data_IF_453624852060
#
_entry.id   IF_453624852060
#
_cell.length_a   1.000
_cell.length_b   1.000
_cell.length_c   1.000
_cell.angle_alpha   90.00
_cell.angle_beta   90.00
_cell.angle_gamma   90.00
#
_symmetry.space_group_name_H-M   'P 1'
#
loop_
_entity.id
_entity.type
_entity.pdbx_description
1 polymer ?
#
# COMPACT_ATOMS: atom_id res chain seq x y z
N UNK A 1 14.76 -3.17 -20.19
CA UNK A 1 13.99 -2.82 -18.93
C UNK A 1 13.06 -1.43 -19.49
N UNK A 2 11.89 -1.66 -19.19
CA UNK A 2 11.05 -0.20 -19.56
C UNK A 2 10.69 0.19 -18.46
N UNK A 3 10.69 1.73 -18.52
CA UNK A 3 10.46 2.36 -16.55
C UNK A 3 9.11 2.72 -17.15
N UNK A 4 8.65 2.69 -16.26
CA UNK A 4 6.99 3.13 -15.68
C UNK A 4 7.00 4.47 -14.27
N UNK A 5 6.41 5.16 -13.96
CA UNK A 5 6.07 6.13 -13.26
C UNK A 5 4.56 6.12 -12.64
N UNK A 6 4.90 6.22 -10.87
CA UNK A 6 3.64 6.44 -10.26
C UNK A 6 3.31 7.58 -10.12
N UNK A 7 1.78 8.08 -10.57
CA UNK A 7 1.57 9.26 -9.78
C UNK A 7 0.10 9.58 -9.50
N UNK A 8 -0.47 10.31 -9.48
CA UNK A 8 -1.72 10.42 -8.31
C UNK A 8 -2.16 11.91 -9.45
N UNK A 9 -3.56 11.89 -10.14
CA UNK A 9 -4.42 12.30 -11.03
C UNK A 9 -3.98 14.41 -10.78
N UNK A 10 -3.69 14.96 -9.40
CA UNK A 10 -3.36 16.12 -8.77
C UNK A 10 -1.74 16.09 -9.48
N UNK A 11 -0.91 15.21 -9.71
CA UNK A 11 0.22 15.68 -10.78
C UNK A 11 0.21 15.86 -11.81
N UNK A 12 -0.68 15.87 -12.54
CA UNK A 12 -1.23 15.79 -14.42
C UNK A 12 -2.73 17.04 -14.05
N UNK A 13 -3.70 16.70 -13.51
CA UNK A 13 -4.35 17.26 -13.59
C UNK A 13 -4.64 19.17 -13.44
N UNK A 14 -4.88 19.93 -14.31
CA UNK A 14 -4.36 20.79 -14.37
C UNK A 14 -3.13 22.11 -14.58
N UNK A 15 -2.21 20.55 -15.11
CA UNK A 15 -0.99 21.00 -15.87
C UNK A 15 -0.79 20.85 -17.19
N UNK A 16 -0.99 21.54 -18.09
CA UNK A 16 -0.82 21.10 -19.60
C UNK A 16 0.32 20.71 -19.59
N UNK A 17 1.36 20.69 -18.90
CA UNK A 17 2.28 20.24 -20.03
C UNK A 17 3.12 19.36 -19.04
N UNK A 18 2.13 18.77 -18.16
CA UNK A 18 2.88 17.22 -17.20
C UNK A 18 2.92 16.49 -18.08
N UNK A 19 1.89 15.80 -19.05
CA UNK A 19 1.74 15.03 -19.78
C UNK A 19 3.23 15.19 -21.01
N UNK A 20 3.66 15.63 -21.55
CA UNK A 20 4.64 16.32 -22.05
C UNK A 20 5.56 16.19 -21.72
N UNK A 21 6.13 16.68 -20.16
CA UNK A 21 7.30 16.24 -19.55
C UNK A 21 7.64 14.76 -19.47
N UNK A 22 6.72 13.93 -18.81
CA UNK A 22 6.62 12.83 -18.56
C UNK A 22 6.66 12.06 -19.63
N UNK A 23 5.93 12.20 -21.10
CA UNK A 23 6.55 11.36 -21.82
C UNK A 23 8.18 11.68 -22.55
N UNK A 24 8.19 12.97 -22.29
CA UNK A 24 9.93 13.16 -22.78
C UNK A 24 10.66 12.62 -21.87
N UNK A 25 10.75 12.01 -20.64
CA UNK A 25 11.61 11.43 -20.28
C UNK A 25 11.68 9.72 -20.00
N UNK A 26 11.15 9.09 -21.52
CA UNK A 26 11.12 7.95 -22.20
C UNK A 26 10.05 6.81 -21.29
N UNK A 27 9.40 6.72 -20.65
CA UNK A 27 8.44 6.14 -19.67
C UNK A 27 7.57 5.31 -20.61
N UNK A 28 7.77 4.00 -20.52
CA UNK A 28 6.94 2.85 -21.37
C UNK A 28 5.43 3.45 -20.88
N UNK A 29 4.92 3.96 -20.13
CA UNK A 29 3.76 4.26 -18.86
C UNK A 29 3.53 4.62 -17.65
N UNK A 30 2.74 4.82 -16.96
CA UNK A 30 2.32 5.15 -16.10
C UNK A 30 1.18 4.68 -14.57
N UNK A 31 1.37 4.68 -13.99
CA UNK A 31 0.54 3.85 -12.95
C UNK A 31 -0.14 5.28 -12.16
N UNK A 32 -1.41 4.95 -12.79
CA UNK A 32 -2.11 6.50 -12.09
C UNK A 32 -3.05 5.96 -11.11
N UNK A 33 -3.17 6.88 -9.73
CA UNK A 33 -4.02 6.32 -8.27
C UNK A 33 -5.15 6.46 -8.79
N UNK A 34 -5.94 5.81 -8.94
CA UNK A 34 -7.20 5.51 -9.02
C UNK A 34 -8.25 5.25 -7.88
N UNK A 35 -7.67 4.96 -6.68
CA UNK A 35 -8.37 4.83 -5.29
C UNK A 35 -7.23 5.10 -4.22
N UNK A 36 -6.99 5.93 -3.31
CA UNK A 36 -5.71 5.94 -2.32
C UNK A 36 -5.80 6.36 -1.26
N UNK A 37 -5.33 5.94 -0.30
CA UNK A 37 -5.47 6.36 1.37
C UNK A 37 -4.96 7.73 1.65
N UNK A 38 -4.88 8.17 2.92
CA UNK A 38 -4.65 9.56 3.01
C UNK A 38 -3.03 9.60 3.03
N UNK A 39 -2.64 11.21 2.32
CA UNK A 39 -1.95 11.29 1.57
C UNK A 39 -1.44 12.82 1.94
N UNK A 40 -0.26 12.82 2.08
CA UNK A 40 0.35 14.59 2.13
C UNK A 40 1.04 14.71 1.13
N UNK A 41 1.55 15.04 -0.05
CA UNK A 41 2.67 15.00 -0.85
C UNK A 41 2.55 16.34 -1.26
N UNK A 42 3.98 16.73 -1.99
CA UNK A 42 4.20 17.99 -2.20
C UNK A 42 4.68 17.78 -3.95
N UNK A 43 4.39 18.63 -4.98
CA UNK A 43 4.08 18.59 -6.26
C UNK A 43 4.94 19.52 -6.88
N UNK A 44 6.18 19.71 -6.65
CA UNK A 44 6.96 20.77 -7.26
C UNK A 44 7.06 21.43 -8.20
N UNK A 45 6.08 20.69 -9.32
CA UNK A 45 6.16 21.36 -10.84
C UNK A 45 4.89 21.46 -10.99
N UNK A 46 4.06 21.54 -10.60
CA UNK A 46 2.44 21.90 -11.12
C UNK A 46 2.40 23.60 -10.56
N UNK A 47 1.82 23.94 -11.59
CA UNK A 47 1.54 25.40 -11.78
C UNK A 47 0.62 26.21 -10.36
N UNK A 48 -0.80 25.41 -10.51
CA UNK A 48 -1.51 25.66 -9.45
C UNK A 48 -1.37 25.47 -8.29
N UNK A 49 -0.87 24.59 -7.72
CA UNK A 49 -0.40 23.96 -6.16
C UNK A 49 0.97 23.29 -5.75
N UNK A 50 1.28 23.79 -4.74
CA UNK A 50 2.93 22.82 -4.03
C UNK A 50 2.76 21.50 -3.14
N UNK A 51 2.12 21.52 -2.40
CA UNK A 51 1.21 21.27 -1.46
C UNK A 51 -0.37 20.38 -1.65
N UNK A 52 -1.03 18.85 -1.36
CA UNK A 52 -1.62 18.40 -2.20
C UNK A 52 -1.65 17.68 -0.32
N UNK A 53 -3.27 17.51 0.39
CA UNK A 53 -3.44 16.82 1.43
C UNK A 53 -4.51 16.49 1.34
N UNK A 54 -5.03 14.93 0.92
CA UNK A 54 -6.49 14.26 0.25
C UNK A 54 -6.27 12.90 2.12
N UNK A 55 -7.33 12.84 2.06
CA UNK A 55 -8.23 11.77 2.57
C UNK A 55 -8.45 10.65 1.79
N UNK A 56 -8.41 9.66 2.67
CA UNK A 56 -8.42 8.01 1.48
C UNK A 56 -9.70 8.41 0.97
N UNK A 57 -10.02 8.52 -0.74
CA UNK A 57 -10.73 8.63 -1.62
C UNK A 57 -10.78 8.09 -3.08
N UNK A 58 -11.62 7.67 -3.56
CA UNK A 58 -11.27 7.43 -5.25
C UNK A 58 -11.38 8.58 -6.18
N UNK A 59 -10.92 8.73 -7.17
CA UNK A 59 -10.52 9.93 -7.99
C UNK A 59 -11.32 9.87 -9.22
N UNK A 60 -12.13 8.87 -9.71
CA UNK A 60 -12.78 8.46 -11.09
C UNK A 60 -14.00 8.80 -10.05
N UNK A 61 -15.23 8.83 -10.95
CA UNK A 61 -16.69 8.63 -10.96
C UNK A 61 -17.19 7.50 -10.90
N UNK A 62 -17.19 7.34 -9.40
CA UNK A 62 -17.82 6.21 -8.46
C UNK A 62 -19.34 6.15 -9.25
N UNK A 63 -19.69 4.70 -10.05
CA UNK A 63 -20.67 4.26 -10.65
C UNK A 63 -21.77 3.37 -8.83
N UNK A 64 -22.68 4.48 -8.98
CA UNK A 64 -23.48 4.88 -7.75
C UNK A 64 -24.28 3.39 -7.60
N UNK A 65 -24.68 2.45 -8.82
CA UNK A 65 -25.32 1.11 -9.16
C UNK A 65 -24.22 -0.07 -8.27
N UNK A 66 -22.97 -0.14 -8.59
CA UNK A 66 -22.61 -0.69 -7.83
C UNK A 66 -22.11 -0.87 -6.70
N UNK A 67 -22.43 -0.15 -5.53
CA UNK A 67 -22.71 0.18 -4.56
C UNK A 67 -23.96 0.52 -3.83
N UNK A 68 -25.07 -0.35 -4.47
CA UNK A 68 -26.33 -0.35 -3.70
C UNK A 68 -26.73 -1.60 -2.58
N UNK A 69 -26.77 -1.31 -1.45
CA UNK A 69 -27.04 -2.18 -0.63
C UNK A 69 -25.38 -2.41 0.37
N UNK A 70 -24.24 -2.17 -0.39
CA UNK A 70 -23.18 -2.04 0.45
C UNK A 70 -23.03 -1.75 1.82
N UNK A 71 -22.23 -2.25 2.60
CA UNK A 71 -22.12 -1.52 3.82
C UNK A 71 -21.27 -0.68 3.96
N UNK A 72 -20.25 -0.68 3.10
CA UNK A 72 -18.85 0.28 3.10
C UNK A 72 -18.71 0.79 1.47
N UNK A 73 -18.73 2.27 1.86
CA UNK A 73 -19.18 2.82 0.52
C UNK A 73 -17.63 3.80 0.21
N UNK A 74 -16.86 3.49 -0.83
CA UNK A 74 -15.94 4.60 -1.28
C UNK A 74 -15.94 5.78 -0.95
N UNK A 75 -15.31 6.39 -0.33
CA UNK A 75 -14.98 7.76 -0.34
C UNK A 75 -14.92 9.13 -1.74
N UNK A 76 -16.06 10.16 -1.62
CA UNK A 76 -16.10 10.90 -2.72
C UNK A 76 -15.24 11.62 -2.18
N UNK A 77 -14.43 12.48 -3.20
CA UNK A 77 -13.43 14.16 -2.80
C UNK A 77 -14.65 14.90 -2.74
N UNK A 78 -14.18 15.62 -1.08
CA UNK A 78 -15.12 16.62 -0.82
C UNK A 78 -15.10 17.56 -2.26
N UNK A 79 -16.03 18.88 -2.23
CA UNK A 79 -16.55 19.64 -3.42
C UNK A 79 -15.06 21.25 -3.11
N UNK A 80 -15.13 21.32 -1.90
CA UNK A 80 -14.03 22.17 -0.77
C UNK A 80 -12.73 21.66 -1.13
N UNK A 81 -12.00 20.60 -1.32
CA UNK A 81 -10.79 20.18 -1.06
C UNK A 81 -9.92 19.92 -2.73
N UNK A 82 -10.54 19.95 -3.62
CA UNK A 82 -10.50 19.02 -5.22
C UNK A 82 -10.87 19.56 -6.31
N UNK A 83 -10.57 19.71 -7.60
CA UNK A 83 -11.28 19.59 -8.61
C UNK A 83 -12.24 18.37 -8.42
N UNK A 84 -13.46 18.62 -9.52
CA UNK A 84 -14.66 18.01 -9.55
C UNK A 84 -14.25 16.71 -9.88
N UNK A 85 -15.04 15.49 -9.22
CA UNK A 85 -15.14 13.94 -9.50
C UNK A 85 -14.77 14.08 -11.05
N UNK A 86 -13.33 13.07 -10.93
CA UNK A 86 -13.26 12.30 -12.83
C UNK A 86 -11.96 13.53 -12.84
N UNK A 87 -11.27 13.14 -12.09
CA UNK A 87 -9.65 13.61 -12.00
C UNK A 87 -8.77 12.55 -12.34
N UNK A 88 -9.11 11.61 -12.32
CA UNK A 88 -8.89 10.70 -12.45
C UNK A 88 -8.67 10.32 -14.11
N UNK A 89 -9.79 10.73 -14.99
CA UNK A 89 -10.37 10.58 -16.30
C UNK A 89 -9.66 11.75 -17.02
N UNK A 90 -10.08 12.72 -16.55
CA UNK A 90 -8.67 14.01 -16.83
C UNK A 90 -7.46 13.80 -16.87
N UNK A 91 -6.52 13.32 -15.81
CA UNK A 91 -5.35 12.93 -16.14
C UNK A 91 -4.69 11.98 -17.18
N UNK A 92 -5.82 10.82 -16.91
CA UNK A 92 -5.44 9.85 -18.09
C UNK A 92 -5.94 9.98 -19.15
N UNK A 93 -6.61 11.20 -19.78
CA UNK A 93 -7.15 11.63 -21.45
C UNK A 93 -5.39 12.20 -21.50
N UNK A 94 -4.87 13.27 -20.56
CA UNK A 94 -3.70 13.72 -20.76
C UNK A 94 -2.50 12.84 -21.52
N UNK A 95 -2.46 12.24 -20.40
CA UNK A 95 -1.42 11.25 -20.63
C UNK A 95 -1.61 10.06 -21.88
N UNK A 96 -2.49 9.74 -21.90
CA UNK A 96 -2.90 8.99 -23.16
C UNK A 96 -2.53 9.89 -24.52
N UNK A 97 -3.28 11.32 -24.68
CA UNK A 97 -3.08 12.03 -25.15
C UNK A 97 -1.12 11.88 -26.12
N UNK A 98 -0.26 11.53 -25.05
CA UNK A 98 1.08 11.47 -25.40
C UNK A 98 1.70 10.48 -25.58
N UNK A 99 1.07 9.37 -25.45
CA UNK A 99 1.42 7.73 -25.90
C UNK A 99 1.63 6.97 -24.84
N UNK A 100 1.31 7.45 -23.75
CA UNK A 100 1.52 6.59 -22.30
C UNK A 100 0.72 5.68 -22.08
N UNK A 101 1.27 4.44 -22.31
CA UNK A 101 0.21 3.56 -21.47
C UNK A 101 -0.07 3.62 -20.16
N UNK A 102 -1.41 3.03 -19.61
CA UNK A 102 -2.08 3.39 -18.35
C UNK A 102 -2.26 2.28 -17.56
N UNK A 103 -1.88 1.99 -16.12
CA UNK A 103 -2.42 1.80 -14.97
C UNK A 103 -2.58 1.44 -13.99
N UNK A 104 -4.43 1.40 -14.03
CA UNK A 104 -4.79 2.29 -12.96
C UNK A 104 -4.41 1.48 -11.36
N UNK A 105 -4.26 2.19 -10.50
CA UNK A 105 -3.75 1.90 -9.12
C UNK A 105 -4.90 2.03 -8.15
N UNK A 106 -5.03 1.16 -6.86
CA UNK A 106 -5.50 1.04 -6.55
C UNK A 106 -5.58 0.17 -4.56
N UNK A 107 -5.41 1.40 -3.87
CA UNK A 107 -4.99 0.82 -2.25
C UNK A 107 -6.69 0.13 -1.20
N UNK A 108 -6.62 -1.34 -1.45
CA UNK A 108 -7.59 -1.73 -0.69
C UNK A 108 -7.99 -1.90 0.62
N UNK A 109 -7.03 -2.46 1.83
CA UNK A 109 -7.12 -2.50 2.64
C UNK A 109 -6.87 -1.52 3.68
N UNK A 110 -5.79 -0.74 3.32
CA UNK A 110 -5.18 1.05 3.60
C UNK A 110 -5.84 1.75 3.47
N UNK A 111 -6.99 2.02 4.97
CA UNK A 111 -8.38 3.32 4.40
C UNK A 111 -8.44 3.61 5.64
N UNK A 112 -7.83 4.97 6.25
CA UNK A 112 -8.42 5.44 7.80
C UNK A 112 -9.48 6.04 7.47
N UNK A 113 -10.15 6.31 6.41
CA UNK A 113 -11.58 6.93 6.89
C UNK A 113 -12.65 5.96 6.47
N UNK A 114 -12.96 4.80 6.07
CA UNK A 114 -13.33 4.07 6.11
C UNK A 114 -13.48 3.12 7.42
N UNK A 115 -12.10 3.01 7.79
CA UNK A 115 -12.10 2.61 9.37
C UNK A 115 -12.62 3.39 10.41
N UNK A 116 -12.74 4.18 9.49
CA UNK A 116 -13.19 5.59 11.48
C UNK A 116 -14.62 5.53 11.22
N UNK A 117 -15.25 5.77 10.41
CA UNK A 117 -16.43 5.27 10.28
C UNK A 117 -17.42 4.41 10.59
N UNK A 118 -16.51 3.31 10.08
CA UNK A 118 -17.28 2.05 10.32
C UNK A 118 -16.24 0.68 11.34
N UNK A 119 -15.71 1.63 12.45
CA UNK A 119 -14.69 0.62 13.31
C UNK A 119 -14.94 -0.70 13.41
N UNK A 120 -16.40 -1.36 13.00
CA UNK A 120 -16.31 -3.02 13.01
C UNK A 120 -15.61 -3.53 11.63
N UNK A 121 -14.97 -2.72 10.25
CA UNK A 121 -14.45 -2.90 9.89
C UNK A 121 -12.77 -2.88 9.83
N UNK A 122 -12.76 -2.38 11.15
CA UNK A 122 -11.23 -2.16 11.29
C UNK A 122 -10.38 -3.07 12.08
N UNK A 123 -9.24 -3.52 12.04
CA UNK A 123 -8.10 -4.07 12.34
C UNK A 123 -8.41 -3.87 14.04
N UNK A 124 -8.33 -5.10 15.15
CA UNK A 124 -8.33 -4.67 16.91
C UNK A 124 -7.39 -5.37 16.74
N UNK A 125 -6.35 -5.43 17.56
CA UNK A 125 -4.79 -6.06 18.12
C UNK A 125 -5.53 -7.12 19.27
N UNK A 126 -4.83 -7.64 19.59
CA UNK A 126 -5.01 -8.61 20.92
C UNK A 126 -5.22 -8.19 22.36
N UNK A 127 -4.81 -6.22 22.23
CA UNK A 127 -5.39 -5.54 22.94
C UNK A 127 -6.51 -4.90 23.88
N UNK A 128 -7.01 -4.92 22.01
CA UNK A 128 -8.59 -4.28 22.05
C UNK A 128 -8.34 -2.87 21.33
N UNK A 129 -7.08 -2.63 21.08
CA UNK A 129 -7.12 -0.91 20.31
C UNK A 129 -7.34 -1.45 18.63
N UNK A 130 -7.78 -0.23 18.58
CA UNK A 130 -8.41 -0.59 17.14
C UNK A 130 -7.97 0.33 15.90
N UNK A 131 -7.37 -0.13 14.44
CA UNK A 131 -6.73 0.74 13.85
C UNK A 131 -7.43 0.64 12.50
N UNK A 132 -8.20 2.09 12.73
CA UNK A 132 -9.63 3.05 11.80
C UNK A 132 -8.42 3.05 10.54
N UNK A 133 -7.30 3.44 10.35
CA UNK A 133 -6.45 2.90 8.89
C UNK A 133 -6.22 1.54 8.20
N UNK A 134 -6.27 0.71 8.90
CA UNK A 134 -6.54 -0.86 8.92
C UNK A 134 -7.71 -1.66 8.15
N UNK A 135 -8.43 -2.25 7.40
CA UNK A 135 -9.52 -2.71 7.24
C UNK A 135 -9.65 -4.74 7.40
N UNK A 136 -10.20 -5.40 8.25
CA UNK A 136 -9.83 -6.78 8.42
C UNK A 136 -10.88 -7.24 7.30
N UNK A 137 -9.86 -7.92 6.41
CA UNK A 137 -10.62 -8.69 5.59
C UNK A 137 -11.10 -9.85 5.83
N UNK A 138 -10.91 -10.09 6.65
CA UNK A 138 -12.22 -11.23 7.78
C UNK A 138 -13.44 -10.54 7.52
N UNK A 139 -13.55 -9.49 7.77
CA UNK A 139 -14.77 -8.96 7.72
C UNK A 139 -15.94 -8.63 6.14
N UNK A 140 -16.65 -8.99 6.27
CA UNK A 140 -17.89 -9.16 4.94
C UNK A 140 -18.01 -7.81 4.31
N UNK A 141 -17.87 -7.08 4.92
CA UNK A 141 -18.23 -5.89 4.50
C UNK A 141 -16.68 -5.13 3.86
N UNK A 142 -16.05 -5.81 4.22
CA UNK A 142 -14.40 -5.36 4.09
C UNK A 142 -14.66 -5.99 2.71
N UNK A 143 -14.60 -7.26 2.58
CA UNK A 143 -14.58 -8.24 0.76
C UNK A 143 -15.06 -7.60 0.55
N UNK A 144 -16.81 -7.38 0.57
CA UNK A 144 -17.53 -6.61 -0.42
C UNK A 144 -17.52 -5.05 -0.79
N UNK A 145 -16.33 -4.33 0.34
CA UNK A 145 -15.86 -3.54 -0.70
C UNK A 145 -14.77 -3.47 -1.56
N UNK A 146 -14.01 -4.36 -1.01
CA UNK A 146 -12.74 -4.31 -2.14
C UNK A 146 -12.86 -5.09 -3.13
N UNK A 147 -13.54 -6.42 -3.25
CA UNK A 147 -14.17 -6.85 -4.46
C UNK A 147 -14.87 -6.03 -5.29
N UNK A 148 -15.54 -5.19 -5.07
CA UNK A 148 -16.81 -4.07 -5.95
C UNK A 148 -15.79 -3.23 -6.49
N UNK A 149 -14.67 -2.24 -5.28
CA UNK A 149 -13.83 -1.59 -5.98
C UNK A 149 -13.23 -1.89 -6.96
N UNK A 150 -12.35 -3.44 -6.84
CA UNK A 150 -11.35 -4.26 -8.09
C UNK A 150 -12.34 -4.14 -8.79
N UNK A 151 -13.38 -4.47 -8.57
CA UNK A 151 -14.17 -4.88 -10.42
C UNK A 151 -14.75 -2.94 -11.19
N UNK A 152 -14.65 -2.39 -10.06
CA UNK A 152 -15.16 -1.31 -10.97
C UNK A 152 -13.82 0.13 -11.57
N UNK A 153 -12.88 -0.49 -10.72
CA UNK A 153 -11.48 -0.58 -11.00
C UNK A 153 -10.95 -0.67 -12.35
N UNK A 154 -11.12 -1.88 -12.35
CA UNK A 154 -10.79 -3.02 -13.55
C UNK A 154 -11.80 -2.50 -14.96
N UNK A 155 -12.94 -2.29 -14.52
CA UNK A 155 -13.72 -1.45 -15.46
C UNK A 155 -13.81 -0.22 -16.09
N UNK A 156 -12.27 0.65 -15.65
CA UNK A 156 -12.18 1.89 -16.00
C UNK A 156 -11.67 1.73 -17.94
N UNK A 157 -12.39 2.30 -18.28
CA UNK A 157 -12.49 2.20 -19.71
C UNK A 157 -10.43 3.22 -20.02
N UNK A 158 -10.07 4.02 -19.69
CA UNK A 158 -9.10 5.40 -19.45
C UNK A 158 -7.61 3.62 -19.28
N UNK A 159 -8.05 2.69 -18.23
CA UNK A 159 -6.83 2.04 -17.75
C UNK A 159 -6.35 0.75 -18.99
N UNK A 160 -4.99 0.50 -18.77
CA UNK A 160 -5.12 -0.56 -20.09
C UNK A 160 -4.59 -1.93 -18.75
N UNK A 161 -4.30 -1.41 -17.90
CA UNK A 161 -3.91 -2.68 -16.80
C UNK A 161 -4.45 -2.18 -15.66
N UNK A 162 -4.75 -3.20 -14.51
CA UNK A 162 -5.00 -2.89 -13.12
C UNK A 162 -3.29 -3.23 -11.94
N UNK A 163 -3.85 -2.42 -11.24
CA UNK A 163 -2.31 -2.80 -10.11
C UNK A 163 -3.51 -2.24 -8.41
N UNK A 164 -3.23 -3.68 -7.66
CA UNK A 164 -3.96 -3.48 -6.45
C UNK A 164 -2.76 -3.76 -5.69
N UNK A 165 -2.71 -2.49 -4.30
CA UNK A 165 -1.73 -2.73 -3.19
C UNK A 165 -2.74 -2.97 -1.97
N UNK A 166 -2.23 -3.19 -0.95
CA UNK A 166 -2.79 -3.80 0.75
C UNK A 166 -3.73 -4.65 -0.17
N UNK A 167 -3.36 -5.83 -0.85
CA UNK A 167 -4.48 -6.84 -1.10
C UNK A 167 -4.62 -7.96 0.01
N UNK A 168 -4.67 -7.46 0.86
CA UNK A 168 -4.49 -8.99 2.15
C UNK A 168 -4.02 -8.08 3.30
N UNK A 169 -3.89 -8.34 4.46
CA UNK A 169 -3.70 -8.13 5.70
C UNK A 169 -3.27 -6.42 6.16
N UNK A 170 -3.18 -5.53 6.49
CA UNK A 170 -2.68 -4.35 7.02
C UNK A 170 -3.03 -5.14 8.34
N UNK A 171 -1.99 -3.66 9.24
CA UNK A 171 -2.43 -3.80 10.77
C UNK A 171 -2.13 -2.43 11.45
N UNK A 172 -0.42 -2.67 11.94
CA UNK A 172 0.12 -1.74 13.10
C UNK A 172 0.71 -0.81 12.19
N UNK A 173 1.42 -0.83 10.93
CA UNK A 173 1.70 0.27 9.31
C UNK A 173 1.62 1.49 9.98
N UNK A 174 2.29 2.23 9.20
CA UNK A 174 1.79 3.88 9.30
C UNK A 174 0.13 4.33 9.04
N UNK A 175 0.13 4.98 9.44
CA UNK A 175 -1.14 5.68 9.19
C UNK A 175 -1.48 6.85 8.34
N UNK A 176 -0.05 7.16 7.49
CA UNK A 176 0.09 8.45 6.80
C UNK A 176 -0.11 9.86 8.28
N UNK A 177 0.24 9.80 9.23
CA UNK A 177 -0.32 11.05 9.96
C UNK A 177 1.37 11.42 10.83
N UNK A 178 1.04 11.86 12.21
CA UNK A 178 2.62 12.19 12.80
C UNK A 178 2.51 11.16 13.87
N UNK A 179 2.93 9.46 14.24
CA UNK A 179 3.18 8.91 14.04
C UNK A 179 4.41 9.19 15.90
N UNK A 180 4.04 8.41 17.04
CA UNK A 180 4.78 8.32 17.89
C UNK A 180 5.61 6.76 18.17
N UNK A 181 5.08 5.94 17.38
CA UNK A 181 5.97 4.30 17.34
C UNK A 181 7.46 4.30 17.75
N UNK A 182 8.37 4.95 16.91
CA UNK A 182 9.17 4.72 16.64
C UNK A 182 10.11 4.93 18.38
N UNK A 183 10.96 3.46 18.28
CA UNK A 183 11.67 3.38 19.74
C UNK A 183 10.25 2.61 20.79
N UNK A 184 9.02 2.47 20.74
CA UNK A 184 8.36 2.31 21.68
C UNK A 184 7.73 0.75 21.36
N UNK A 185 7.99 0.21 20.21
CA UNK A 185 7.86 -1.45 19.86
C UNK A 185 9.08 -1.70 19.56
N UNK A 186 9.62 -2.99 20.55
CA UNK A 186 10.93 -3.54 20.26
C UNK A 186 10.92 -4.59 19.43
N UNK A 187 11.13 -4.09 17.60
CA UNK A 187 11.50 -5.10 16.70
C UNK A 187 10.53 -5.89 15.90
N UNK A 188 10.44 -6.54 14.89
CA UNK A 188 9.58 -6.58 14.18
C UNK A 188 8.58 -7.80 14.66
N UNK A 189 9.08 -8.99 15.12
CA UNK A 189 8.06 -9.43 16.13
C UNK A 189 6.67 -8.90 16.67
N UNK A 190 6.97 -8.02 17.65
CA UNK A 190 5.93 -7.28 18.10
C UNK A 190 5.23 -6.58 17.04
N UNK A 191 5.80 -6.01 16.26
CA UNK A 191 5.00 -5.30 15.10
C UNK A 191 3.94 -6.10 14.70
N UNK A 192 4.65 -7.40 14.33
CA UNK A 192 3.69 -8.46 13.51
C UNK A 192 2.57 -8.73 14.60
N UNK A 193 2.48 -9.19 15.99
CA UNK A 193 2.16 -9.59 16.55
C UNK A 193 0.44 -8.35 17.04
N UNK A 194 1.36 -7.13 17.20
CA UNK A 194 0.16 -6.26 17.15
C UNK A 194 -0.36 -5.73 16.19
N UNK A 195 0.25 -6.37 14.91
CA UNK A 195 -1.29 -6.95 13.76
C UNK A 195 -2.06 -7.73 13.40
N UNK A 196 -1.84 -8.64 14.13
CA UNK A 196 -3.06 -9.84 14.76
C UNK A 196 -4.57 -8.89 14.87
N UNK A 197 -5.22 -9.65 13.89
CA UNK A 197 -6.81 -8.85 14.20
C UNK A 197 -7.62 -10.01 15.47
N UNK A 198 -7.76 -9.59 16.08
CA UNK A 198 -9.42 -10.22 17.07
C UNK A 198 -10.27 -9.38 17.12
N UNK A 199 -10.63 -8.80 15.74
CA UNK A 199 -12.57 -8.23 15.55
C UNK A 199 -13.36 -9.13 15.90
N UNK A 200 -14.61 -9.27 16.04
CA UNK A 200 -15.57 -10.05 16.13
C UNK A 200 -15.16 -11.20 14.93
N UNK A 201 -14.84 -11.10 13.50
CA UNK A 201 -14.83 -11.48 12.34
C UNK A 201 -13.95 -12.61 12.16
N UNK A 202 -12.54 -12.10 13.20
CA UNK A 202 -11.42 -12.89 12.87
C UNK A 202 -11.32 -14.24 14.28
N UNK A 203 -12.20 -13.77 15.24
CA UNK A 203 -12.97 -14.53 16.34
C UNK A 203 -13.41 -15.70 15.95
N UNK A 204 -14.62 -15.34 15.11
CA UNK A 204 -15.37 -16.79 14.66
C UNK A 204 -14.63 -17.64 13.83
N UNK A 205 -13.58 -17.07 12.85
CA UNK A 205 -12.63 -17.82 12.25
C UNK A 205 -11.92 -18.34 13.11
N UNK A 206 -11.11 -18.13 14.24
CA UNK A 206 -10.43 -18.69 15.12
C UNK A 206 -10.81 -19.95 15.66
N UNK A 207 -12.08 -20.05 16.17
CA UNK A 207 -13.27 -20.32 16.80
C UNK A 207 -13.76 -21.53 15.97
N UNK A 208 -13.75 -21.65 14.48
CA UNK A 208 -13.74 -22.33 13.45
C UNK A 208 -12.49 -23.17 13.06
N UNK A 209 -11.84 -22.22 13.55
CA UNK A 209 -10.63 -23.48 13.14
C UNK A 209 -10.12 -24.74 14.74
N UNK A 210 -11.44 -24.36 15.46
CA UNK A 210 -10.47 -24.98 17.02
C UNK A 210 -10.36 -24.90 18.14
N UNK A 211 -9.66 -23.18 17.85
CA UNK A 211 -9.01 -22.26 18.67
C UNK A 211 -10.03 -21.50 19.66
N UNK A 212 -9.84 -21.10 21.12
CA UNK A 212 -10.60 -20.29 21.88
C UNK A 212 -9.82 -19.39 21.60
N UNK A 213 -10.36 -18.16 21.01
CA UNK A 213 -9.77 -16.70 21.02
C UNK A 213 -9.49 -15.54 21.62
N UNK A 214 -9.75 -16.29 23.18
CA UNK A 214 -9.14 -15.35 24.35
C UNK A 214 -8.31 -15.93 24.67
N UNK A 215 -7.96 -17.04 24.35
CA UNK A 215 -6.32 -18.20 24.74
C UNK A 215 -5.32 -17.83 23.64
N UNK A 216 -5.90 -17.61 22.62
CA UNK A 216 -5.30 -16.79 21.33
C UNK A 216 -4.98 -15.72 21.63
N UNK A 217 -5.91 -13.97 22.17
CA UNK A 217 -5.62 -13.40 22.15
C UNK A 217 -4.26 -13.02 23.95
N UNK A 218 -4.59 -13.70 24.52
CA UNK A 218 -3.91 -13.70 25.89
C UNK A 218 -2.10 -14.57 25.22
N UNK A 219 -2.12 -15.66 24.28
CA UNK A 219 -1.16 -15.80 23.69
C UNK A 219 0.17 -14.64 23.56
N UNK A 220 -0.85 -13.83 22.54
CA UNK A 220 0.16 -12.77 21.89
C UNK A 220 0.28 -11.43 22.79
N UNK A 221 -0.91 -11.28 23.55
CA UNK A 221 -0.33 -10.34 24.59
C UNK A 221 1.12 -11.16 25.40
N UNK A 222 1.16 -12.01 25.57
CA UNK A 222 2.28 -12.38 26.50
C UNK A 222 3.32 -12.12 25.85
N UNK A 223 3.36 -12.75 24.31
CA UNK A 223 4.40 -12.37 23.48
C UNK A 223 4.89 -11.48 23.37
N UNK A 224 3.81 -10.03 22.90
CA UNK A 224 4.86 -8.59 22.95
C UNK A 224 5.15 -8.51 24.02
N UNK A 225 4.35 -8.77 25.18
CA UNK A 225 4.62 -8.06 26.83
C UNK A 225 6.49 -8.96 27.38
N UNK A 226 6.99 -9.99 26.57
CA UNK A 226 8.21 -10.80 26.75
C UNK A 226 9.33 -9.56 26.78
N UNK A 227 10.05 -9.96 27.67
CA UNK A 227 11.33 -9.40 27.46
C UNK A 227 12.59 -9.34 26.41
N UNK A 228 12.33 -8.30 25.65
CA UNK A 228 13.25 -9.40 24.11
C UNK A 228 14.60 -9.38 24.68
N UNK A 229 14.92 -11.29 24.67
CA UNK A 229 15.65 -11.89 25.13
C UNK A 229 17.12 -11.17 24.40
N UNK A 230 18.49 -10.99 25.47
CA UNK A 230 19.64 -10.53 24.11
C UNK A 230 19.80 -9.28 23.99
N UNK A 231 18.42 -8.21 23.91
CA UNK A 231 19.17 -7.24 23.55
C UNK A 231 19.23 -6.01 24.75
N UNK A 232 20.51 -6.14 24.72
CA UNK A 232 20.86 -4.67 25.48
C UNK A 232 20.20 -3.18 24.78
N UNK A 233 19.42 -2.13 24.94
CA UNK A 233 18.64 -1.42 25.19
C UNK A 233 19.36 -0.84 23.93
N UNK A 234 18.72 -0.68 22.61
CA UNK A 234 19.73 -0.47 21.01
C UNK A 234 20.09 0.86 21.30
N UNK A 235 21.80 0.88 21.22
CA UNK A 235 22.45 2.12 21.76
C UNK A 235 22.04 2.86 20.34
N UNK A 236 22.12 3.75 20.56
CA UNK A 236 22.37 5.13 19.62
C UNK A 236 22.27 4.65 18.13
N UNK A 237 22.81 3.70 17.83
CA UNK A 237 22.78 3.44 16.21
C UNK A 237 21.22 3.28 15.71
N UNK A 238 20.33 2.64 16.75
CA UNK A 238 19.10 2.27 16.17
C UNK A 238 18.73 3.60 15.57
N UNK A 239 19.00 4.71 16.33
CA UNK A 239 17.66 6.11 16.51
C UNK A 239 18.04 7.07 14.91
N UNK A 240 19.33 6.57 14.19
CA UNK A 240 19.38 7.26 12.82
C UNK A 240 18.29 6.67 11.73
N UNK A 241 17.57 5.54 12.34
CA UNK A 241 16.99 5.19 10.87
C UNK A 241 15.15 4.89 11.24
N UNK A 242 14.94 5.92 12.02
CA UNK A 242 13.61 6.29 13.06
C UNK A 242 12.50 6.68 12.41
N UNK A 243 12.18 5.85 10.96
CA UNK A 243 10.96 5.93 10.30
C UNK A 243 11.08 4.90 9.64
N UNK A 244 10.23 3.88 9.30
CA UNK A 244 9.78 2.92 8.03
C UNK A 244 9.71 4.10 7.55
N UNK A 245 10.18 3.45 6.01
CA UNK A 245 9.67 4.39 4.51
C UNK A 245 8.58 4.09 4.77
N UNK A 246 8.02 5.50 4.23
CA UNK A 246 6.04 5.22 3.69
C UNK A 246 6.63 3.94 2.58
N UNK A 247 5.36 2.60 2.65
CA UNK A 247 5.47 1.73 2.48
C UNK A 247 6.37 0.40 2.64
N UNK A 248 6.69 1.02 3.56
CA UNK A 248 7.59 -0.18 4.40
C UNK A 248 5.92 -0.98 4.86
N UNK A 249 6.27 -2.52 4.79
CA UNK A 249 5.48 -3.53 5.17
C UNK A 249 6.07 -3.90 7.19
N UNK A 250 5.75 -4.89 7.48
CA UNK A 250 6.47 -5.83 8.78
C UNK A 250 7.65 -5.88 8.37
N UNK A 251 8.80 -6.07 9.13
CA UNK A 251 9.98 -6.00 8.06
C UNK A 251 10.01 -7.86 7.75
N UNK A 252 10.58 -8.56 6.76
CA UNK A 252 10.68 -9.88 6.03
C UNK A 252 11.07 -10.44 7.17
N UNK A 253 10.44 -11.57 7.85
CA UNK A 253 11.28 -12.58 8.81
C UNK A 253 10.34 -11.86 10.12
N UNK A 254 9.77 -11.26 10.35
CA UNK A 254 8.98 -10.63 11.13
C UNK A 254 7.60 -11.81 11.91
N UNK A 255 7.07 -12.51 11.19
CA UNK A 255 6.21 -12.93 11.34
C UNK A 255 7.23 -14.28 11.69
N UNK A 256 8.34 -15.41 11.77
CA UNK A 256 8.55 -15.94 11.64
C UNK A 256 9.34 -15.89 13.29
N UNK A 257 10.04 -14.99 13.75
CA UNK A 257 10.42 -14.24 14.94
C UNK A 257 9.39 -13.91 15.90
N UNK A 258 7.86 -13.77 15.64
CA UNK A 258 6.82 -14.05 16.20
C UNK A 258 6.20 -15.22 16.22
N UNK A 259 6.07 -16.58 15.68
CA UNK A 259 6.19 -17.84 15.44
C UNK A 259 6.74 -17.90 17.01
N UNK A 260 8.40 -17.86 16.59
CA UNK A 260 9.25 -18.23 17.61
C UNK A 260 8.59 -17.99 19.01
N UNK A 261 8.22 -16.77 19.06
CA UNK A 261 7.84 -15.71 20.65
C UNK A 261 6.16 -16.45 20.90
N UNK A 262 5.47 -17.67 20.00
CA UNK A 262 4.39 -17.87 20.43
C UNK A 262 4.17 -19.32 20.82
N UNK A 263 3.07 -19.98 22.06
CA UNK A 263 3.21 -21.31 22.12
C UNK A 263 2.73 -21.94 20.36
N UNK A 264 3.36 -23.04 20.12
CA UNK A 264 3.27 -23.69 18.52
C UNK A 264 1.95 -23.98 18.36
N UNK A 265 0.97 -24.40 19.10
CA UNK A 265 -0.45 -24.50 18.69
C UNK A 265 -1.32 -23.46 18.32
N UNK A 266 -0.59 -21.79 18.89
CA UNK A 266 -1.14 -20.82 19.00
C UNK A 266 -0.88 -20.31 17.67
N UNK A 267 0.52 -20.05 17.46
CA UNK A 267 1.11 -19.76 15.69
C UNK A 267 1.09 -20.80 14.97
N UNK A 268 0.44 -21.77 14.96
CA UNK A 268 0.19 -22.84 14.17
C UNK A 268 -1.78 -22.55 13.09
N UNK A 269 -2.82 -21.89 14.52
CA UNK A 269 -3.58 -21.32 14.39
C UNK A 269 -3.85 -19.84 13.39
N UNK A 270 -2.99 -19.29 13.95
CA UNK A 270 -2.57 -17.46 13.70
C UNK A 270 -2.55 -17.88 12.25
N UNK A 271 -1.19 -18.26 12.13
CA UNK A 271 -0.67 -18.73 10.75
C UNK A 271 -1.47 -18.99 9.76
N UNK A 272 -2.22 -20.23 10.02
CA UNK A 272 -2.99 -21.08 8.99
C UNK A 272 -4.25 -20.11 8.46
N UNK A 273 -5.01 -19.87 9.47
CA UNK A 273 -5.96 -18.76 9.48
C UNK A 273 -6.25 -17.60 8.95
N UNK A 274 -4.78 -17.04 9.03
CA UNK A 274 -4.71 -15.62 8.57
C UNK A 274 -4.10 -16.00 7.00
N UNK A 275 -3.48 -16.98 6.48
CA UNK A 275 -2.73 -17.76 5.40
C UNK A 275 -4.62 -17.71 4.28
N UNK A 276 -5.36 -18.43 4.90
CA UNK A 276 -6.64 -19.33 4.58
C UNK A 276 -7.50 -17.63 3.92
N UNK A 277 -7.44 -17.04 5.25
CA UNK A 277 -7.90 -15.47 4.88
C UNK A 277 -7.43 -14.58 4.05
N UNK A 278 -5.99 -14.24 4.02
CA UNK A 278 -5.58 -13.67 2.75
C UNK A 278 -5.95 -14.24 1.34
N UNK A 279 -5.38 -15.66 1.28
CA UNK A 279 -5.75 -16.42 -0.44
C UNK A 279 -7.15 -16.45 -0.33
N UNK A 280 -8.26 -16.02 0.18
CA UNK A 280 -9.55 -16.37 0.02
C UNK A 280 -9.95 -14.92 -0.56
N UNK A 281 -9.53 -13.51 -0.02
CA UNK A 281 -9.60 -12.26 -0.04
C UNK A 281 -8.88 -12.30 -1.60
N UNK A 282 -7.70 -12.57 -2.16
CA UNK A 282 -6.81 -11.85 -2.94
C UNK A 282 -7.36 -13.30 -4.28
N UNK A 283 -8.10 -13.84 -4.29
CA UNK A 283 -9.01 -14.78 -4.97
C UNK A 283 -10.01 -13.88 -5.59
N UNK A 284 -10.97 -13.60 -4.62
CA UNK A 284 -12.37 -13.09 -4.74
C UNK A 284 -11.51 -11.38 -5.61
N UNK A 285 -10.58 -10.85 -5.28
CA UNK A 285 -10.96 -9.64 -5.89
C UNK A 285 -9.83 -9.91 -7.49
N UNK A 286 -9.40 -11.05 -7.67
CA UNK A 286 -8.65 -11.05 -8.66
C UNK A 286 -9.83 -11.59 -9.79
N UNK A 287 -10.80 -12.40 -9.08
CA UNK A 287 -12.13 -12.87 -10.19
C UNK A 287 -12.76 -11.56 -10.29
N UNK A 288 -12.97 -10.46 -9.49
CA UNK A 288 -13.74 -9.22 -9.69
C UNK A 288 -13.49 -8.86 -10.50
N UNK A 289 -11.78 -8.78 -11.01
CA UNK A 289 -11.55 -7.75 -11.60
C UNK A 289 -11.40 -8.30 -13.34
N UNK A 290 -11.04 -9.55 -13.28
CA UNK A 290 -11.19 -10.31 -14.15
C UNK A 290 -12.60 -10.54 -15.59
N UNK A 291 -13.78 -10.65 -14.19
CA UNK A 291 -15.50 -10.69 -14.55
C UNK A 291 -15.27 -9.25 -14.93
N UNK A 292 -15.38 -8.04 -14.35
CA UNK A 292 -15.27 -6.72 -14.74
C UNK A 292 -14.84 -6.74 -16.50
N UNK A 293 -13.82 -7.12 -16.41
CA UNK A 293 -12.98 -6.70 -17.66
C UNK A 293 -12.43 -8.18 -18.01
N UNK A 294 -12.36 -8.89 -19.02
CA UNK A 294 -11.95 -10.14 -19.31
C UNK A 294 -10.49 -9.70 -20.08
N UNK A 295 -9.43 -10.62 -19.83
CA UNK A 295 -8.29 -10.00 -20.59
C UNK A 295 -7.29 -9.19 -20.33
N UNK A 296 -8.01 -8.02 -19.43
CA UNK A 296 -7.13 -6.80 -18.53
C UNK A 296 -6.14 -7.26 -17.95
N UNK A 297 -4.61 -6.67 -18.23
CA UNK A 297 -3.54 -7.19 -16.98
C UNK A 297 -3.92 -6.75 -15.58
N UNK A 298 -3.66 -7.91 -14.85
CA UNK A 298 -4.03 -7.45 -13.26
C UNK A 298 -2.57 -7.80 -12.13
N UNK A 299 -2.18 -6.78 -12.14
CA UNK A 299 -0.96 -6.71 -11.29
C UNK A 299 -0.86 -6.65 -9.61
N UNK A 300 -0.41 -6.97 -9.28
CA UNK A 300 -0.51 -7.18 -6.91
C UNK A 300 0.62 -6.87 -6.20
N UNK A 301 0.82 -5.97 -5.67
CA UNK A 301 1.83 -5.68 -5.05
C UNK A 301 1.88 -6.63 -3.97
N UNK A 302 3.22 -7.22 -3.77
CA UNK A 302 2.92 -8.44 -3.02
C UNK A 302 4.34 -8.75 -2.33
N UNK A 303 4.08 -9.60 -0.91
CA UNK A 303 5.79 -10.04 -1.00
C UNK A 303 5.92 -11.36 -0.74
N UNK A 304 7.19 -12.02 -1.25
CA UNK A 304 7.08 -13.21 -1.31
C UNK A 304 7.02 -13.99 0.06
N UNK A 305 6.95 -13.85 1.19
CA UNK A 305 6.65 -14.27 2.19
C UNK A 305 5.02 -14.34 2.44
N UNK A 306 4.94 -15.27 2.35
CA UNK A 306 2.85 -15.27 2.56
C UNK A 306 2.56 -14.85 3.87
N UNK A 307 3.51 -14.47 4.97
CA UNK A 307 3.44 -13.78 6.22
C UNK A 307 3.66 -12.30 6.64
N UNK A 308 4.02 -11.76 5.00
CA UNK A 308 4.19 -10.71 5.50
C UNK A 308 2.74 -9.69 5.36
N UNK A 309 3.02 -8.28 6.02
CA UNK A 309 1.32 -7.48 6.27
C UNK A 309 1.62 -6.17 5.74
N UNK A 310 1.22 -4.98 5.30
CA UNK A 310 1.30 -4.21 5.28
C UNK A 310 0.48 -3.23 3.47
N UNK A 311 1.27 -2.60 2.51
CA UNK A 311 1.22 -2.12 1.78
C UNK A 311 1.37 -3.16 0.31
N UNK A 312 2.29 -4.27 1.03
CA UNK A 312 2.79 -5.58 0.24
C UNK A 312 2.42 -6.53 0.70
N UNK A 313 1.23 -7.28 1.27
CA UNK A 313 0.48 -8.36 2.00
C UNK A 313 1.82 -9.74 1.37
N UNK A 314 1.92 -10.57 1.92
CA UNK A 314 2.22 -12.14 1.58
C UNK A 314 1.35 -12.82 0.61
N UNK A 315 1.74 -13.62 -0.21
CA UNK A 315 0.58 -14.36 -0.97
C UNK A 315 1.33 -15.66 -1.00
N UNK A 316 -0.10 -16.55 -0.98
CA UNK A 316 0.61 -18.06 -1.41
C UNK A 316 0.38 -17.85 -2.60
N UNK A 317 0.96 -19.03 -3.54
CA UNK A 317 1.11 -18.91 -4.77
C UNK A 317 0.18 -19.49 -5.60
N UNK A 318 -0.86 -20.10 -4.86
CA UNK A 318 -2.66 -20.41 -5.69
C UNK A 318 -3.06 -19.17 -5.52
N UNK A 319 -3.16 -18.28 -4.45
CA UNK A 319 -3.64 -17.25 -4.91
C UNK A 319 -3.86 -16.36 -6.47
N UNK A 320 -2.72 -16.24 -6.62
CA UNK A 320 -2.24 -16.09 -7.88
C UNK A 320 -2.58 -16.17 -9.43
N UNK A 321 -3.35 -17.08 -9.04
CA UNK A 321 -4.22 -18.18 -10.63
C UNK A 321 -5.00 -16.51 -11.03
N UNK A 322 -4.52 -16.06 -12.72
CA UNK A 322 -5.08 -15.24 -13.02
C UNK A 322 -4.33 -13.69 -12.90
N UNK A 323 -3.15 -13.73 -12.26
CA UNK A 323 -2.47 -12.61 -12.17
C UNK A 323 -1.86 -12.41 -13.67
N UNK A 324 -1.49 -11.44 -14.34
CA UNK A 324 -0.45 -11.01 -15.31
C UNK A 324 0.47 -10.68 -14.14
N UNK A 325 1.16 -10.52 -13.24
CA UNK A 325 2.21 -9.78 -12.50
C UNK A 325 2.10 -9.26 -11.20
N UNK A 326 3.80 -9.70 -10.80
CA UNK A 326 3.77 -9.07 -9.05
C UNK A 326 4.45 -7.86 -9.58
N UNK A 327 4.27 -6.90 -8.53
CA UNK A 327 4.80 -6.00 -8.22
C UNK A 327 5.83 -6.02 -6.80
N UNK A 328 6.96 -5.60 -6.65
CA UNK A 328 7.95 -5.87 -5.25
C UNK A 328 7.92 -4.45 -4.91
N UNK A 329 8.27 -4.54 -3.54
CA UNK A 329 8.64 -3.33 -2.99
C UNK A 329 10.41 -3.49 -2.89
N UNK A 330 11.43 -2.92 -3.84
CA UNK A 330 12.35 -3.20 -3.79
C UNK A 330 13.21 -1.42 -3.66
N UNK A 331 12.63 -1.05 -2.51
CA UNK A 331 13.05 0.33 -2.12
C UNK A 331 14.18 0.46 -1.74
N UNK A 332 14.85 -0.82 -1.02
CA UNK A 332 15.91 -1.10 -0.30
C UNK A 332 17.21 -2.06 -1.17
N UNK A 333 18.07 -1.05 -2.02
CA UNK A 333 18.75 -2.19 -2.96
C UNK A 333 19.64 -3.48 -1.99
N UNK A 334 19.86 -2.95 -0.81
CA UNK A 334 20.50 -4.38 -0.01
C UNK A 334 19.69 -5.56 -0.26
N UNK A 335 18.07 -5.24 -0.19
CA UNK A 335 16.89 -6.79 0.13
C UNK A 335 16.52 -6.75 -1.30
N UNK A 336 16.43 -5.68 -2.28
CA UNK A 336 15.99 -5.87 -3.73
C UNK A 336 16.32 -7.18 -4.63
N UNK A 337 17.92 -7.69 -4.49
CA UNK A 337 18.07 -9.48 -5.42
C UNK A 337 17.32 -10.13 -4.29
N UNK A 338 17.70 -10.04 -2.66
CA UNK A 338 17.01 -11.30 -2.40
C UNK A 338 15.21 -11.55 -2.44
N UNK A 339 14.38 -10.60 -2.79
CA UNK A 339 12.85 -10.17 -2.69
C UNK A 339 12.71 -10.91 -4.43
N UNK A 340 13.75 -10.48 -4.73
CA UNK A 340 13.01 -10.72 -6.78
C UNK A 340 13.65 -12.13 -6.74
N UNK A 341 14.92 -13.28 -5.92
CA UNK A 341 14.79 -14.19 -6.02
C UNK A 341 13.91 -15.32 -5.42
N UNK A 342 13.39 -14.94 -4.26
CA UNK A 342 12.78 -15.13 -3.65
C UNK A 342 11.40 -15.41 -4.20
N UNK A 343 11.04 -14.15 -5.13
CA UNK A 343 9.32 -14.35 -6.17
C UNK A 343 9.71 -15.29 -7.26
N UNK A 344 10.66 -15.21 -7.88
CA UNK A 344 10.98 -16.00 -8.88
C UNK A 344 10.78 -17.98 -8.62
N UNK A 345 11.49 -17.85 -6.97
CA UNK A 345 11.63 -19.19 -6.82
C UNK A 345 10.55 -20.00 -6.61
N UNK A 346 9.33 -18.64 -5.55
CA UNK A 346 7.92 -19.05 -6.02
C UNK A 346 7.34 -19.50 -6.69
N UNK A 347 7.05 -20.50 -7.27
CA UNK A 347 6.08 -20.43 -8.42
C UNK A 347 4.99 -19.73 -8.75
N UNK A 348 5.19 -18.68 -9.57
CA UNK A 348 4.54 -18.00 -10.06
C UNK A 348 3.88 -18.50 -11.74
N UNK A 349 2.40 -18.65 -11.78
CA UNK A 349 2.05 -19.07 -13.15
C UNK A 349 2.82 -18.81 -14.01
N UNK A 350 3.04 -19.83 -14.97
CA UNK A 350 3.88 -19.23 -16.37
C UNK A 350 3.74 -18.26 -17.25
N UNK A 351 4.37 -17.15 -17.13
CA UNK A 351 3.92 -15.63 -17.70
C UNK A 351 3.64 -14.82 -16.63
N UNK A 352 3.96 -14.81 -15.65
CA UNK A 352 3.86 -13.86 -14.40
C UNK A 352 4.99 -12.81 -14.71
N UNK A 353 5.21 -11.55 -14.88
CA UNK A 353 6.36 -10.67 -15.12
C UNK A 353 6.48 -10.39 -13.62
N UNK A 354 7.56 -10.36 -12.72
CA UNK A 354 7.64 -9.54 -11.75
C UNK A 354 8.40 -8.67 -11.83
N UNK A 355 7.64 -7.27 -11.80
CA UNK A 355 7.88 -5.76 -11.47
C UNK A 355 8.60 -5.13 -10.34
N UNK A 356 10.14 -4.85 -10.51
CA UNK A 356 10.86 -4.33 -9.41
C UNK A 356 10.50 -2.88 -8.95
N UNK A 357 10.24 -2.37 -8.03
CA UNK A 357 9.92 -0.43 -8.44
C UNK A 357 11.32 -0.75 -7.24
N UNK A 358 12.06 0.11 -8.16
CA UNK A 358 13.36 0.61 -7.83
C UNK A 358 13.26 2.41 -7.94
N UNK A 359 13.55 2.90 -6.69
CA UNK A 359 13.83 4.45 -6.92
C UNK A 359 15.24 4.43 -6.46
N UNK A 360 15.50 5.00 -8.03
CA UNK A 360 16.91 5.90 -7.38
C UNK A 360 16.83 7.40 -7.21
N UNK A 361 17.20 7.41 -5.58
CA UNK A 361 17.55 8.39 -4.54
C UNK A 361 19.17 8.57 -5.26
N UNK A 362 18.56 9.87 -6.19
CA UNK A 362 20.03 10.94 -6.32
C UNK A 362 20.20 11.64 -4.86
N UNK A 363 21.51 11.40 -4.34
CA UNK A 363 22.25 11.55 -3.47
C UNK A 363 21.77 13.26 -2.97
N UNK A 364 20.13 13.10 -2.33
CA UNK A 364 20.09 14.96 -1.36
C UNK A 364 19.68 14.37 -0.22
N UNK A 365 20.39 14.12 0.87
CA UNK A 365 19.34 13.93 2.09
C UNK A 365 18.56 14.61 2.67
N UNK A 366 17.04 14.00 3.12
CA UNK A 366 16.08 14.20 4.04
C UNK A 366 15.16 15.31 3.39
N UNK A 367 13.68 13.95 2.80
CA UNK A 367 12.52 14.05 3.01
C UNK A 367 12.18 12.55 2.68
N UNK A 368 11.45 11.90 3.54
CA UNK A 368 10.22 10.83 3.14
C UNK A 368 9.55 11.44 1.95
N UNK A 369 9.60 11.02 0.98
CA UNK A 369 8.46 11.06 -0.21
C UNK A 369 8.45 9.96 -0.73
N UNK A 370 7.14 9.43 -0.75
CA UNK A 370 6.71 8.49 -1.89
C UNK A 370 7.28 9.11 -3.49
N UNK A 371 8.15 8.45 -3.83
CA UNK A 371 8.84 9.80 -4.67
C UNK A 371 8.41 9.37 -5.73
N UNK A 372 7.09 9.78 -6.56
CA UNK A 372 6.71 10.05 -8.13
C UNK A 372 7.85 10.76 -8.37
N UNK A 373 8.66 10.06 -10.09
CA UNK A 373 9.48 10.66 -10.16
C UNK A 373 11.18 10.49 -9.85
N UNK A 374 11.69 9.52 -10.55
CA UNK A 374 13.43 10.25 -10.52
C UNK A 374 13.64 11.27 -11.29
N UNK A 375 14.03 12.66 -10.31
CA UNK A 375 14.54 14.00 -11.00
C UNK A 375 16.20 13.73 -11.50
N UNK A 376 16.20 13.38 -13.09
CA UNK A 376 17.27 13.29 -13.77
C UNK A 376 17.86 14.90 -13.01
N UNK A 377 19.56 14.91 -13.07
CA UNK A 377 20.20 15.98 -12.78
C UNK A 377 19.66 16.95 -14.12
N UNK A 378 19.33 18.06 -13.75
CA UNK A 378 19.07 19.05 -14.65
C UNK A 378 20.43 19.19 -15.56
N UNK A 379 19.43 19.96 -16.94
CA UNK A 379 20.17 20.62 -17.82
C UNK A 379 19.58 22.29 -17.16
N UNK A 380 20.62 23.03 -16.65
CA UNK A 380 19.64 24.41 -16.57
C UNK A 380 18.90 25.13 -18.05
N UNK A 381 17.72 25.88 -17.50
CA UNK A 381 17.70 26.21 -19.11
C UNK A 381 18.45 27.81 -18.90
N UNK A 382 19.06 28.00 -20.15
CA UNK A 382 19.75 29.21 -20.43
C UNK A 382 19.12 30.69 -19.91
N UNK A 383 19.66 31.20 -18.76
CA UNK A 383 19.24 32.35 -18.79
C UNK A 383 18.76 32.88 -17.68
N UNK A 384 19.09 32.54 -16.41
CA UNK A 384 18.97 33.47 -15.04
C UNK A 384 20.20 34.31 -14.54
N UNK A 385 20.37 35.13 -15.12
CA UNK A 385 21.61 35.88 -14.50
C UNK A 385 21.77 35.60 -12.55
N UNK A 386 22.88 35.90 -12.33
CA UNK A 386 23.30 35.83 -11.08
C UNK A 386 23.04 37.41 -10.27
N UNK A 387 22.04 37.03 -9.24
CA UNK A 387 21.56 38.21 -7.99
C UNK A 387 21.05 37.89 -6.90
N UNK A 388 21.39 36.95 -6.01
CA UNK A 388 20.99 37.34 -4.32
C UNK A 388 21.71 36.96 -3.45
N UNK A 389 22.66 37.42 -3.17
CA UNK A 389 23.83 37.18 -1.76
C UNK A 389 23.22 38.39 -0.96
N UNK A 390 22.54 38.21 -0.08
CA UNK A 390 23.06 39.03 1.53
C UNK A 390 22.95 37.94 2.47
N UNK A 391 23.97 37.64 3.38
CA UNK A 391 24.24 36.92 4.47
C UNK A 391 22.96 37.31 5.42
N UNK A 392 22.59 36.53 6.27
CA UNK A 392 21.48 36.80 7.25
C UNK A 392 22.59 37.25 8.68
N UNK A 393 22.90 37.62 9.35
CA UNK A 393 23.48 38.02 10.75
C UNK A 393 22.45 37.90 11.87
N UNK A 394 22.98 36.74 12.62
CA UNK A 394 22.30 36.57 13.92
C UNK A 394 22.44 38.03 14.92
N UNK A 395 20.85 38.51 15.65
CA UNK A 395 21.28 39.15 16.54
C UNK A 395 19.76 38.48 17.54
#
# INVERSE_FOLDING_TARGET
MRAWANLYPWDVDGDPAAAGRLAGLGLAGVTLAAAYHAVRAVTPFHPGHRIVTRDAAVYYRADPSRWRGTALRPARLRPAMSRPAGSFERAAAALRAHGLAMTAWAVLTHNDRLGAVVPSAAVRNAFGDTYPWALCLAAPAVREYAVTLAGEVAALAEADAVEFEACGWYGVEHLSAHDKTAGATDGAAAQWLLSVCFCAACRREYAAAGADPEWLAAAVRAAVNAPAEGTAPAGAAARAGGITPAGGGVPAGAAALAEGALPGAAADVLLGVRAALATRFQREVIAAARDATPGKPIYLHVHPDPRATGANPGYEPAALAGVTGIVLSCWDPGVAPALVSRAAATAVPSGTVAVARETRTGAAAGSQQDSTIPVAPHARPPGLSRGFRRPYRAG
#
